data_IF_392915742550
#
_entry.id   IF_392915742550
#
_cell.length_a   1.000
_cell.length_b   1.000
_cell.length_c   1.000
_cell.angle_alpha   90.00
_cell.angle_beta   90.00
_cell.angle_gamma   90.00
#
_symmetry.space_group_name_H-M   'P 1'
#
loop_
_entity.id
_entity.type
_entity.pdbx_description
1 polymer ?
#
# COMPACT_ATOMS: atom_id res chain seq x y z
N UNK A 1 -3.67 -5.49 -16.21
CA UNK A 1 -3.37 -5.78 -15.16
C UNK A 1 -3.73 -4.90 -13.62
N UNK A 2 -3.09 -3.56 -13.79
CA UNK A 2 -3.27 -2.54 -12.75
C UNK A 2 -5.10 -2.40 -12.70
N UNK A 3 -5.33 -2.09 -14.31
CA UNK A 3 -6.85 -2.08 -14.10
C UNK A 3 -7.50 -3.45 -13.42
N UNK A 4 -7.53 -4.59 -13.58
CA UNK A 4 -7.94 -5.56 -13.61
C UNK A 4 -8.29 -6.00 -12.01
N UNK A 5 -7.01 -5.29 -11.16
CA UNK A 5 -7.18 -5.58 -9.72
C UNK A 5 -8.24 -4.68 -9.07
N UNK A 6 -8.01 -3.07 -9.87
CA UNK A 6 -8.86 -2.09 -9.66
C UNK A 6 -10.73 -2.39 -9.59
N UNK A 7 -11.07 -2.76 -10.94
CA UNK A 7 -11.85 -3.41 -11.51
C UNK A 7 -12.17 -4.84 -10.29
N UNK A 8 -11.56 -5.77 -10.00
CA UNK A 8 -12.12 -6.95 -8.95
C UNK A 8 -12.21 -6.26 -7.44
N UNK A 9 -10.93 -4.87 -6.84
CA UNK A 9 -11.55 -4.43 -5.86
C UNK A 9 -12.23 -3.38 -5.64
N UNK A 10 -12.50 -2.96 -6.42
CA UNK A 10 -14.37 -2.07 -6.85
C UNK A 10 -15.43 -3.23 -6.27
N UNK A 11 -15.47 -4.38 -7.03
CA UNK A 11 -16.42 -5.37 -6.87
C UNK A 11 -16.37 -5.79 -5.83
N UNK A 12 -15.30 -6.76 -4.48
CA UNK A 12 -15.64 -7.29 -3.61
C UNK A 12 -15.32 -6.58 -2.31
N UNK A 13 -14.41 -5.21 -2.63
CA UNK A 13 -14.70 -4.35 -1.37
C UNK A 13 -14.65 -2.33 -1.91
N UNK A 14 -16.02 -1.96 -2.21
CA UNK A 14 -16.21 -0.88 -2.91
C UNK A 14 -15.17 0.28 -1.92
N UNK A 15 -15.28 0.34 -0.59
CA UNK A 15 -14.31 0.97 0.47
C UNK A 15 -13.36 1.09 0.47
N UNK A 16 -12.40 -0.25 -0.13
CA UNK A 16 -11.11 -0.37 -0.30
C UNK A 16 -10.05 1.20 -0.50
N UNK A 17 -8.95 1.55 -0.24
CA UNK A 17 -8.38 2.62 -0.64
C UNK A 17 -6.81 2.24 -0.86
N UNK A 18 -7.13 3.03 -1.66
CA UNK A 18 -5.58 3.04 -2.38
C UNK A 18 -4.13 4.39 -1.66
N UNK A 19 -2.88 3.58 -1.43
CA UNK A 19 -2.17 4.41 -1.41
C UNK A 19 -1.61 5.32 -1.77
N UNK A 20 -2.50 6.85 -2.58
CA UNK A 20 -1.65 7.95 -3.42
C UNK A 20 -0.53 7.74 -3.36
N UNK A 21 0.01 7.76 -4.69
CA UNK A 21 1.23 7.97 -5.38
C UNK A 21 1.99 6.72 -5.36
N UNK A 22 1.19 5.62 -4.89
CA UNK A 22 2.17 4.72 -4.13
C UNK A 22 1.66 3.45 -5.48
N UNK A 23 1.77 3.43 -6.57
CA UNK A 23 0.83 2.21 -7.30
C UNK A 23 1.82 1.64 -7.94
N UNK A 24 3.03 2.10 -7.83
CA UNK A 24 4.44 1.31 -8.95
C UNK A 24 4.51 0.27 -7.50
N UNK A 25 4.38 0.42 -5.97
CA UNK A 25 4.17 -0.95 -5.36
C UNK A 25 2.99 -1.77 -5.04
N UNK A 26 2.36 -1.66 -5.58
CA UNK A 26 1.16 -2.68 -5.38
C UNK A 26 1.56 -3.95 -5.73
N UNK A 27 1.39 -4.70 -5.16
CA UNK A 27 1.77 -6.39 -5.43
C UNK A 27 0.51 -7.15 -5.66
N UNK A 28 -0.51 -7.24 -5.17
CA UNK A 28 -1.72 -7.51 -5.68
C UNK A 28 -2.53 -7.70 -4.37
N UNK A 29 -3.87 -8.46 -3.88
CA UNK A 29 -4.80 -7.94 -2.98
C UNK A 29 -4.28 -9.14 -1.90
N UNK A 30 -4.81 -8.95 -0.77
CA UNK A 30 -4.80 -9.49 0.63
C UNK A 30 -6.68 -9.67 0.57
N UNK A 31 -6.49 -11.09 1.06
CA UNK A 31 -7.38 -11.80 1.43
C UNK A 31 -7.22 -12.27 3.13
N UNK A 32 -8.44 -12.49 3.73
CA UNK A 32 -8.38 -12.99 4.72
C UNK A 32 -10.08 -13.28 5.29
N UNK A 33 -10.22 -14.50 5.44
CA UNK A 33 -11.28 -14.80 6.20
C UNK A 33 -11.81 -14.19 7.12
N UNK A 34 -13.50 -13.34 6.82
CA UNK A 34 -14.10 -12.78 7.82
C UNK A 34 -13.94 -11.09 7.68
N UNK A 35 -12.97 -10.77 6.62
CA UNK A 35 -12.76 -9.35 6.37
C UNK A 35 -12.96 -8.85 4.93
N UNK A 36 -13.62 -7.81 4.46
CA UNK A 36 -13.49 -7.54 3.53
C UNK A 36 -11.76 -7.04 2.65
N UNK A 37 -11.64 -7.65 1.33
CA UNK A 37 -10.12 -7.96 1.03
C UNK A 37 -9.51 -6.63 0.58
N UNK A 38 -8.32 -6.25 0.68
CA UNK A 38 -7.15 -4.82 0.99
C UNK A 38 -6.67 -4.88 -0.44
N UNK A 39 -5.92 -3.49 -0.58
CA UNK A 39 -4.85 -3.42 -1.61
C UNK A 39 -3.52 -3.93 -0.94
N UNK A 40 -2.78 -4.65 -1.36
CA UNK A 40 -1.23 -5.15 -0.78
C UNK A 40 -0.53 -4.15 -1.23
N UNK A 41 0.81 -3.49 -0.19
CA UNK A 41 1.61 -2.69 -1.03
C UNK A 41 3.31 -3.55 -0.70
N UNK A 42 4.43 -3.74 -1.72
CA UNK A 42 5.60 -3.32 -0.38
C UNK A 42 5.97 -2.39 -0.03
N UNK A 43 6.45 -2.41 1.12
CA UNK A 43 6.74 -1.42 2.22
C UNK A 43 7.97 -0.92 1.71
N UNK A 44 9.05 -1.20 1.15
CA UNK A 44 10.59 -1.19 0.70
C UNK A 44 10.40 -0.40 -1.05
N UNK A 45 9.53 -0.96 -1.51
CA UNK A 45 9.11 -0.28 -2.79
C UNK A 45 8.28 1.16 -2.95
N UNK A 46 7.55 1.06 -1.50
CA UNK A 46 6.47 2.62 -0.89
C UNK A 46 7.88 3.77 -0.57
N UNK A 47 8.63 2.89 0.27
CA UNK A 47 10.24 3.74 0.97
C UNK A 47 10.94 4.50 -0.46
N UNK A 48 11.03 3.35 -1.28
CA UNK A 48 12.02 3.64 -2.49
C UNK A 48 11.28 4.51 -3.32
N UNK A 49 9.91 4.94 -3.93
CA UNK A 49 9.23 5.99 -4.16
C UNK A 49 9.47 7.08 -3.26
N UNK A 50 9.50 7.03 -2.23
CA UNK A 50 9.54 8.22 -1.41
C UNK A 50 11.00 8.81 -1.59
N UNK A 51 11.54 8.37 -1.43
CA UNK A 51 13.39 8.36 -2.34
C UNK A 51 13.53 9.20 -3.51
N UNK A 52 12.78 8.71 -4.78
CA UNK A 52 13.31 8.80 -5.98
C UNK A 52 12.52 10.11 -6.25
N UNK A 53 10.95 9.77 -5.58
CA UNK A 53 9.90 11.05 -6.50
C UNK A 53 10.20 12.65 -5.38
N UNK A 54 10.52 12.34 -4.42
CA UNK A 54 10.49 13.30 -2.96
C UNK A 54 11.42 13.98 -2.80
N UNK A 55 12.85 13.10 -3.33
CA UNK A 55 14.39 13.52 -3.07
C UNK A 55 14.33 13.39 -1.36
N UNK A 56 13.43 12.61 -0.59
CA UNK A 56 14.20 12.27 0.99
C UNK A 56 15.05 11.17 0.80
N UNK A 57 15.95 11.35 2.36
CA UNK A 57 16.97 11.07 2.59
C UNK A 57 15.99 9.27 2.97
N UNK A 58 16.53 8.23 2.97
CA UNK A 58 16.07 7.25 3.20
C UNK A 58 15.32 7.02 4.61
N UNK A 59 16.21 7.60 5.74
CA UNK A 59 15.76 7.77 7.10
C UNK A 59 14.13 8.39 6.99
N UNK A 60 14.53 9.76 6.27
CA UNK A 60 13.39 10.71 6.33
C UNK A 60 12.03 9.97 5.53
N UNK A 61 12.44 8.99 4.10
CA UNK A 61 11.44 8.58 3.70
C UNK A 61 10.42 7.07 4.80
N UNK A 62 11.66 6.71 5.21
CA UNK A 62 11.18 5.89 6.24
C UNK A 62 10.22 6.15 7.52
N UNK A 63 10.54 7.18 8.03
CA UNK A 63 9.65 8.08 9.25
C UNK A 63 8.57 8.51 8.63
N UNK A 64 8.65 9.10 7.17
CA UNK A 64 7.48 9.35 6.53
C UNK A 64 6.52 8.49 6.28
N UNK A 65 6.62 7.76 5.77
CA UNK A 65 6.08 6.58 5.75
C UNK A 65 5.52 5.90 6.74
N UNK A 66 6.24 5.46 7.78
CA UNK A 66 5.79 4.65 8.86
C UNK A 66 4.52 5.96 9.82
N UNK A 67 4.81 7.05 9.86
CA UNK A 67 3.72 8.23 10.15
C UNK A 67 2.59 8.00 9.02
N UNK A 68 2.86 9.04 7.98
CA UNK A 68 1.66 9.46 7.03
C UNK A 68 1.27 8.51 6.13
N UNK A 69 1.91 7.17 5.89
CA UNK A 69 1.64 6.16 4.86
C UNK A 69 0.86 5.20 5.65
N UNK A 70 1.41 4.51 6.61
CA UNK A 70 1.26 3.12 7.13
C UNK A 70 0.25 3.84 8.93
N UNK A 71 0.61 4.99 9.15
CA UNK A 71 0.20 5.27 10.73
C UNK A 71 -1.37 6.26 10.02
N UNK A 72 -1.42 6.39 8.61
CA UNK A 72 -2.52 6.93 8.20
C UNK A 72 -3.89 6.59 8.32
N UNK A 73 -4.29 4.75 8.90
CA UNK A 73 -5.15 4.33 9.13
C UNK A 73 -6.62 5.23 9.10
N UNK A 74 -6.98 4.66 8.23
CA UNK A 74 -9.11 5.63 7.85
C UNK A 74 -10.18 4.65 8.10
N UNK A 75 -9.71 3.26 8.51
CA UNK A 75 -10.75 2.39 8.12
C UNK A 75 -10.42 0.74 8.07
N UNK A 76 -11.11 0.01 7.82
CA UNK A 76 -10.97 -1.34 7.02
C UNK A 76 -10.75 -1.58 5.53
N UNK A 77 -11.02 -0.53 4.86
CA UNK A 77 -10.29 -0.86 3.78
C UNK A 77 -8.86 0.10 3.58
N UNK A 78 -8.57 0.51 4.60
CA UNK A 78 -6.86 0.85 4.93
C UNK A 78 -6.27 -0.09 4.03
N UNK A 79 -5.44 -0.09 3.25
CA UNK A 79 -4.33 -1.26 2.45
C UNK A 79 -3.37 -1.56 3.90
N UNK A 80 -2.91 -2.76 3.36
CA UNK A 80 -2.06 -3.49 3.69
C UNK A 80 -0.46 -3.15 3.27
N UNK A 81 0.87 -3.43 4.50
CA UNK A 81 1.88 -3.27 3.31
C UNK A 81 2.76 -4.28 3.89
N UNK A 82 3.43 -4.89 2.81
CA UNK A 82 4.00 -5.94 3.51
C UNK A 82 5.51 -5.65 3.70
N UNK A 83 6.25 -5.88 4.48
CA UNK A 83 7.79 -5.92 4.92
C UNK A 83 8.52 -7.56 4.42
N UNK A 84 9.14 -7.06 3.32
CA UNK A 84 9.98 -8.17 2.38
C UNK A 84 10.84 -8.66 3.68
N UNK A 85 11.47 -9.52 4.44
CA UNK A 85 11.84 -10.03 5.38
C UNK A 85 12.59 -11.82 5.12
N UNK A 86 12.50 -12.03 3.72
CA UNK A 86 12.91 -12.80 2.76
C UNK A 86 14.10 -12.19 2.06
N UNK A 87 15.14 -12.56 2.32
CA UNK A 87 16.43 -11.84 1.08
C UNK A 87 16.89 -13.25 0.72
#
# INVERSE_FOLDING_TARGET
MLSELLEWIEEFNPEALLADGFDDAIIGICERFGNDPVVAYDKDKCINILVQRDGMSYEEAVEYFDFNVLGAYVGKGTPVYILNTLG
#
